data_IF_678759634252
#
_entry.id   IF_678759634252
#
_cell.length_a   1.000
_cell.length_b   1.000
_cell.length_c   1.000
_cell.angle_alpha   90.00
_cell.angle_beta   90.00
_cell.angle_gamma   90.00
#
_symmetry.space_group_name_H-M   'P 1'
#
loop_
_entity.id
_entity.type
_entity.pdbx_description
1 polymer ?
#
# COMPACT_ATOMS: atom_id res chain seq x y z
N UNK A 1 44.94 -5.76 -4.41
CA UNK A 1 43.58 -6.76 -3.71
C UNK A 1 43.15 -7.17 -5.06
N UNK A 2 42.70 -8.09 -5.58
CA UNK A 2 41.74 -8.54 -6.76
C UNK A 2 40.22 -7.79 -6.19
N UNK A 3 39.47 -7.74 -7.00
CA UNK A 3 37.92 -6.87 -6.71
C UNK A 3 37.15 -8.20 -5.98
N UNK A 4 37.42 -9.82 -6.86
CA UNK A 4 36.74 -10.47 -6.28
C UNK A 4 37.12 -10.98 -4.55
N UNK A 5 38.38 -10.47 -4.19
CA UNK A 5 39.03 -10.93 -3.11
C UNK A 5 37.60 -9.83 -1.85
N UNK A 6 37.81 -9.25 -2.76
CA UNK A 6 36.94 -7.88 -1.87
C UNK A 6 35.09 -8.67 -1.18
N UNK A 7 34.73 -9.23 -2.13
CA UNK A 7 32.99 -9.67 -1.50
C UNK A 7 33.05 -10.19 -0.20
N UNK A 8 33.97 -11.01 0.03
CA UNK A 8 34.23 -11.35 1.91
C UNK A 8 33.92 -10.55 2.99
N UNK A 9 34.29 -9.28 2.34
CA UNK A 9 34.80 -8.09 2.73
C UNK A 9 33.29 -7.43 3.28
N UNK A 10 32.26 -7.75 2.42
CA UNK A 10 30.99 -6.96 2.05
C UNK A 10 30.01 -8.12 3.04
N UNK A 11 30.01 -9.38 3.19
CA UNK A 11 29.31 -9.65 3.82
C UNK A 11 29.15 -11.71 4.12
N UNK A 12 29.06 -11.89 4.14
CA UNK A 12 28.42 -13.77 4.51
C UNK A 12 27.40 -13.82 3.19
N UNK A 13 27.78 -14.75 2.29
CA UNK A 13 26.85 -15.31 1.46
C UNK A 13 25.18 -16.03 1.96
N UNK A 14 24.57 -15.88 1.91
CA UNK A 14 23.42 -16.72 2.11
C UNK A 14 22.91 -17.76 1.50
N UNK A 15 22.75 -18.91 1.73
CA UNK A 15 22.53 -20.18 1.15
C UNK A 15 21.05 -20.31 1.55
N UNK A 16 20.03 -20.57 0.23
CA UNK A 16 18.60 -21.24 0.31
C UNK A 16 18.29 -22.20 -0.72
N UNK A 17 16.92 -22.42 -0.45
CA UNK A 17 16.89 -23.58 -1.31
C UNK A 17 15.86 -22.95 -2.70
N UNK A 18 16.54 -22.79 -3.45
CA UNK A 18 15.16 -22.22 -4.90
C UNK A 18 14.47 -23.20 -5.10
N UNK A 19 14.26 -24.55 -4.92
CA UNK A 19 13.26 -25.07 -5.27
C UNK A 19 12.07 -24.80 -4.17
N UNK A 20 12.37 -24.59 -2.71
CA UNK A 20 11.17 -24.11 -2.08
C UNK A 20 10.47 -22.83 -2.34
N UNK A 21 11.23 -21.98 -3.50
CA UNK A 21 10.75 -20.38 -3.29
C UNK A 21 9.52 -20.48 -4.44
N UNK A 22 9.00 -22.09 -5.11
CA UNK A 22 8.15 -22.16 -6.08
C UNK A 22 6.86 -22.61 -4.73
N UNK A 23 7.04 -22.89 -3.92
CA UNK A 23 5.77 -23.66 -2.75
C UNK A 23 5.41 -22.28 -1.33
N UNK A 24 6.72 -21.84 -1.27
CA UNK A 24 6.51 -20.40 -0.25
C UNK A 24 5.88 -19.41 -0.65
N UNK A 25 5.98 -19.24 -1.69
CA UNK A 25 5.50 -18.44 -2.38
C UNK A 25 6.14 -16.93 -2.48
N UNK A 26 7.87 -17.52 -3.19
CA UNK A 26 8.51 -16.21 -3.76
C UNK A 26 9.99 -16.72 -3.20
N UNK A 27 11.08 -15.75 -3.52
CA UNK A 27 12.23 -15.81 -3.80
C UNK A 27 12.69 -15.04 -1.99
N UNK A 28 12.02 -14.33 -1.58
CA UNK A 28 12.46 -13.08 -0.64
C UNK A 28 11.85 -14.57 0.61
N UNK A 29 10.69 -14.87 0.61
CA UNK A 29 10.59 -16.28 1.72
C UNK A 29 11.35 -17.07 1.49
N UNK A 30 11.57 -17.37 0.55
CA UNK A 30 12.23 -18.71 0.74
C UNK A 30 13.86 -18.31 1.05
N UNK A 31 14.13 -17.02 1.20
CA UNK A 31 15.65 -16.39 1.94
C UNK A 31 15.26 -16.15 3.33
N UNK A 32 14.29 -15.74 3.70
CA UNK A 32 13.93 -15.63 4.84
C UNK A 32 13.92 -17.05 5.63
N UNK A 33 13.03 -17.93 4.75
CA UNK A 33 12.94 -19.49 5.47
C UNK A 33 14.74 -19.83 5.79
N UNK A 34 15.33 -20.19 4.79
CA UNK A 34 16.42 -20.17 4.67
C UNK A 34 17.38 -19.93 6.35
N UNK A 35 17.17 -18.33 6.40
CA UNK A 35 17.92 -17.87 7.54
C UNK A 35 17.12 -18.12 9.08
N UNK A 36 15.77 -18.53 8.89
CA UNK A 36 14.84 -18.83 10.00
C UNK A 36 15.95 -20.59 10.23
N UNK A 37 15.69 -21.18 9.26
CA UNK A 37 16.23 -22.89 9.79
C UNK A 37 17.96 -22.73 10.24
N UNK A 38 18.57 -21.67 9.62
CA UNK A 38 20.06 -21.34 10.03
C UNK A 38 20.04 -20.99 11.68
N UNK A 39 19.07 -20.32 11.97
CA UNK A 39 19.00 -19.67 13.97
C UNK A 39 18.38 -20.74 14.47
N UNK A 40 17.12 -21.57 13.81
CA UNK A 40 16.24 -22.22 14.88
C UNK A 40 17.36 -23.62 15.21
N UNK A 41 17.99 -24.00 14.43
CA UNK A 41 19.10 -25.16 14.64
C UNK A 41 20.53 -24.54 16.19
N UNK A 42 20.33 -22.86 15.98
CA UNK A 42 21.09 -22.66 16.93
C UNK A 42 20.92 -21.64 18.15
N UNK A 43 19.39 -21.41 18.74
CA UNK A 43 18.36 -21.34 19.20
C UNK A 43 18.78 -22.36 20.38
N UNK A 44 18.63 -21.45 21.61
CA UNK A 44 18.72 -22.03 22.93
C UNK A 44 17.46 -21.61 23.56
N UNK A 45 16.90 -21.09 23.01
CA UNK A 45 15.53 -20.34 24.02
C UNK A 45 14.09 -21.05 23.31
N UNK A 46 13.51 -21.62 23.67
CA UNK A 46 12.74 -22.34 23.33
C UNK A 46 11.38 -21.57 22.66
N UNK A 47 11.42 -20.51 22.70
CA UNK A 47 10.84 -19.65 22.14
C UNK A 47 11.04 -19.28 20.61
N UNK A 48 12.35 -19.85 20.07
CA UNK A 48 13.44 -19.32 19.43
C UNK A 48 14.53 -18.19 19.25
N UNK A 49 14.86 -17.68 18.19
CA UNK A 49 15.73 -16.47 17.91
C UNK A 49 14.79 -15.30 18.12
N UNK A 50 15.55 -14.67 18.98
CA UNK A 50 15.60 -13.17 19.26
C UNK A 50 16.28 -12.11 18.13
N UNK A 51 15.25 -11.33 17.36
CA UNK A 51 16.07 -10.96 16.15
C UNK A 51 15.14 -9.58 15.77
N UNK A 52 15.88 -8.26 15.68
CA UNK A 52 15.06 -7.01 15.13
C UNK A 52 14.93 -7.40 13.70
N UNK A 53 14.12 -6.30 13.43
CA UNK A 53 14.34 -6.40 11.86
C UNK A 53 15.37 -5.80 11.44
N UNK A 54 15.99 -5.08 11.46
CA UNK A 54 16.96 -4.39 11.17
C UNK A 54 18.38 -5.55 10.97
N UNK A 55 18.74 -6.09 12.00
CA UNK A 55 18.97 -7.53 11.87
C UNK A 55 18.80 -8.45 11.39
N UNK A 56 17.58 -8.41 10.53
CA UNK A 56 16.73 -9.27 9.46
C UNK A 56 17.65 -9.01 8.19
N UNK A 57 17.55 -7.25 7.91
CA UNK A 57 17.53 -7.18 6.89
C UNK A 57 18.97 -6.62 6.72
N UNK A 58 20.19 -7.06 7.89
CA UNK A 58 21.59 -6.66 7.47
C UNK A 58 21.57 -7.68 7.46
N UNK A 59 21.65 -9.05 7.23
CA UNK A 59 21.47 -10.53 7.39
C UNK A 59 21.29 -10.62 5.83
N UNK A 60 19.42 -10.75 5.36
CA UNK A 60 19.18 -11.00 4.10
C UNK A 60 19.20 -10.30 3.06
N UNK A 61 19.28 -8.59 3.21
CA UNK A 61 18.90 -7.52 2.60
C UNK A 61 17.25 -7.34 2.20
N UNK A 62 16.65 -8.01 2.76
CA UNK A 62 15.12 -7.93 2.45
C UNK A 62 14.59 -6.55 3.45
N UNK A 63 14.05 -6.05 3.09
CA UNK A 63 13.14 -4.95 3.41
C UNK A 63 12.45 -5.19 4.83
N UNK A 64 12.14 -4.22 5.24
CA UNK A 64 10.97 -4.60 6.49
C UNK A 64 9.63 -5.00 5.59
N UNK A 65 9.01 -4.45 5.02
CA UNK A 65 8.12 -5.05 3.71
C UNK A 65 8.28 -6.14 3.65
N UNK A 66 9.62 -6.79 2.81
CA UNK A 66 9.28 -8.25 2.20
C UNK A 66 9.44 -8.82 3.62
N UNK A 67 10.37 -8.63 4.58
CA UNK A 67 10.14 -9.66 5.74
C UNK A 67 8.63 -9.37 6.49
N UNK A 68 7.60 -8.74 6.92
CA UNK A 68 6.26 -8.42 6.69
C UNK A 68 5.86 -9.75 6.03
N UNK A 69 5.89 -9.53 4.66
CA UNK A 69 4.95 -10.35 3.59
C UNK A 69 5.75 -11.66 3.77
N UNK A 70 6.75 -12.00 4.07
CA UNK A 70 7.33 -13.19 4.55
C UNK A 70 7.23 -14.21 5.37
N UNK A 71 7.52 -13.29 6.40
CA UNK A 71 6.62 -13.48 7.52
C UNK A 71 5.08 -14.05 7.89
N UNK A 72 4.26 -13.51 7.49
CA UNK A 72 2.92 -13.83 6.84
C UNK A 72 2.50 -15.14 5.97
N UNK A 73 3.17 -15.01 4.97
CA UNK A 73 3.37 -16.35 4.39
C UNK A 73 3.75 -17.73 5.09
N UNK A 74 4.70 -17.43 5.89
CA UNK A 74 5.01 -18.64 6.10
C UNK A 74 4.32 -18.64 7.54
N UNK A 75 3.87 -18.23 8.28
CA UNK A 75 2.87 -18.37 9.80
C UNK A 75 1.18 -18.77 8.79
N UNK A 76 1.00 -18.33 7.67
CA UNK A 76 -0.40 -19.19 6.60
C UNK A 76 -0.09 -20.65 6.65
N UNK A 77 1.24 -20.84 6.14
CA UNK A 77 1.91 -22.10 5.73
C UNK A 77 1.92 -23.08 7.22
N UNK A 78 2.05 -22.32 8.48
CA UNK A 78 2.30 -22.81 9.78
C UNK A 78 3.57 -23.78 10.17
N UNK A 79 4.54 -22.56 9.11
CA UNK A 79 6.23 -22.91 9.49
C UNK A 79 6.78 -22.10 10.60
N UNK A 80 6.26 -20.91 10.54
CA UNK A 80 6.52 -19.87 11.53
C UNK A 80 6.27 -19.67 12.44
N UNK A 81 6.33 -19.51 14.01
CA UNK A 81 6.20 -19.23 15.10
C UNK A 81 6.88 -17.95 15.62
N UNK A 82 5.76 -17.09 15.95
CA UNK A 82 6.15 -15.60 16.45
C UNK A 82 5.79 -15.49 18.28
N UNK A 83 6.53 -15.25 18.64
CA UNK A 83 6.41 -15.32 20.22
C UNK A 83 6.49 -13.36 20.85
N UNK A 84 6.03 -12.49 20.90
CA UNK A 84 6.13 -11.16 21.38
C UNK A 84 6.25 -11.19 22.78
N UNK A 85 7.08 -10.76 23.24
CA UNK A 85 7.33 -10.19 24.27
C UNK A 85 7.54 -9.13 24.53
N UNK A 86 5.82 -8.51 24.99
CA UNK A 86 5.10 -7.28 24.97
C UNK A 86 5.93 -6.36 25.85
N UNK A 87 6.88 -6.47 26.94
CA UNK A 87 7.21 -5.77 28.04
C UNK A 87 8.89 -5.51 27.39
N UNK A 88 9.52 -6.09 26.50
CA UNK A 88 10.81 -5.66 25.76
C UNK A 88 10.98 -5.10 24.35
N UNK A 89 9.49 -5.13 23.49
CA UNK A 89 9.46 -4.76 22.62
C UNK A 89 10.13 -5.87 21.90
N UNK A 90 10.45 -6.95 22.26
CA UNK A 90 11.00 -8.30 21.92
C UNK A 90 10.34 -8.87 20.52
N UNK A 91 11.02 -9.93 19.59
CA UNK A 91 9.71 -10.38 18.97
C UNK A 91 10.73 -11.85 18.62
N UNK A 92 10.39 -13.15 19.01
CA UNK A 92 11.32 -14.41 18.95
C UNK A 92 10.51 -15.14 18.08
N UNK A 93 11.57 -15.83 16.72
CA UNK A 93 10.74 -16.49 15.59
C UNK A 93 11.59 -17.90 15.86
N UNK A 94 10.85 -19.18 15.51
CA UNK A 94 11.18 -20.14 15.55
C UNK A 94 10.34 -20.89 14.63
N UNK A 95 11.61 -22.23 13.84
CA UNK A 95 10.79 -22.97 13.07
C UNK A 95 10.28 -24.12 13.27
N UNK A 96 8.78 -24.19 13.22
CA UNK A 96 7.87 -25.33 13.67
C UNK A 96 8.32 -26.52 13.08
N UNK A 97 8.99 -27.54 13.67
CA UNK A 97 9.79 -28.46 12.81
C UNK A 97 8.56 -29.55 12.34
N UNK A 98 7.92 -29.93 13.16
CA UNK A 98 6.70 -30.74 12.82
C UNK A 98 5.93 -30.62 11.49
N UNK A 99 5.28 -29.49 11.74
CA UNK A 99 4.86 -28.69 10.09
C UNK A 99 5.63 -28.39 9.32
N UNK A 100 6.85 -28.33 9.41
CA UNK A 100 7.77 -28.20 8.21
C UNK A 100 8.11 -29.14 7.68
N UNK A 101 8.50 -30.62 8.67
CA UNK A 101 8.73 -31.99 7.75
C UNK A 101 7.35 -32.35 7.10
N UNK A 102 5.89 -32.01 7.92
CA UNK A 102 4.65 -32.53 7.05
C UNK A 102 4.32 -31.80 6.03
N UNK A 103 4.62 -30.54 5.77
CA UNK A 103 5.37 -29.56 4.54
C UNK A 103 5.45 -30.25 3.87
N UNK A 104 7.18 -30.40 3.82
CA UNK A 104 7.56 -31.26 2.93
C UNK A 104 7.46 -32.26 2.35
N UNK A 105 6.81 -33.45 3.47
CA UNK A 105 6.15 -34.63 2.53
C UNK A 105 5.07 -34.18 1.63
N UNK A 106 4.35 -33.34 2.30
CA UNK A 106 3.08 -33.10 1.20
C UNK A 106 3.14 -32.61 0.19
N UNK A 107 4.72 -31.61 -0.26
CA UNK A 107 5.35 -30.87 -1.41
C UNK A 107 5.81 -32.35 -2.42
N UNK A 108 6.26 -33.26 -1.89
CA UNK A 108 7.48 -34.13 -2.20
C UNK A 108 6.05 -35.53 -2.95
N UNK A 109 4.75 -35.91 -2.30
CA UNK A 109 3.39 -35.90 -3.00
C UNK A 109 2.59 -35.39 -4.26
N UNK A 110 2.78 -34.02 -4.09
CA UNK A 110 2.18 -33.67 -5.23
C UNK A 110 3.25 -33.43 -6.27
N UNK A 111 4.25 -34.02 -6.52
CA UNK A 111 5.63 -34.44 -7.22
C UNK A 111 5.46 -35.20 -8.35
N UNK A 112 4.55 -36.25 -7.91
CA UNK A 112 4.13 -37.38 -8.97
C UNK A 112 3.45 -37.13 -10.27
N UNK A 113 4.57 -37.30 -11.24
CA UNK A 113 3.90 -36.25 -12.89
C UNK A 113 2.57 -37.09 -13.25
N UNK A 114 1.41 -36.70 -13.11
CA UNK A 114 0.43 -37.31 -14.00
C UNK A 114 0.35 -35.97 -14.83
N UNK A 115 1.02 -36.04 -15.94
CA UNK A 115 0.69 -35.16 -17.19
C UNK A 115 1.03 -33.67 -17.53
N UNK A 116 2.22 -33.50 -17.66
CA UNK A 116 2.75 -32.42 -18.94
C UNK A 116 2.11 -31.11 -18.99
N UNK A 117 1.57 -30.70 -18.21
CA UNK A 117 1.07 -29.11 -18.53
C UNK A 117 1.77 -28.31 -17.47
N UNK A 118 2.58 -27.40 -17.79
CA UNK A 118 3.24 -26.27 -16.93
C UNK A 118 2.22 -25.87 -16.55
N UNK A 119 1.59 -26.02 -15.21
CA UNK A 119 0.48 -24.99 -14.71
C UNK A 119 1.06 -23.98 -14.36
N UNK A 120 0.67 -22.62 -15.33
CA UNK A 120 1.27 -21.54 -15.01
C UNK A 120 1.46 -20.56 -14.07
N UNK A 121 2.22 -20.68 -12.85
CA UNK A 121 2.31 -20.32 -12.38
C UNK A 121 2.10 -18.80 -11.54
N UNK A 122 0.61 -18.44 -11.22
CA UNK A 122 0.47 -17.16 -10.54
C UNK A 122 1.06 -16.44 -9.65
N UNK A 123 2.00 -16.09 -10.38
CA UNK A 123 3.12 -15.23 -9.50
C UNK A 123 1.54 -14.05 -9.05
N UNK A 124 1.32 -14.10 -7.69
CA UNK A 124 0.75 -12.32 -7.34
C UNK A 124 2.21 -11.67 -7.64
N UNK A 125 1.67 -10.57 -8.47
CA UNK A 125 2.91 -9.64 -8.74
C UNK A 125 3.51 -9.08 -7.47
N UNK A 126 4.77 -9.42 -7.48
CA UNK A 126 5.63 -8.49 -6.04
C UNK A 126 6.09 -7.50 -6.70
N UNK A 127 4.30 -6.06 -6.77
CA UNK A 127 4.88 -5.10 -7.53
C UNK A 127 5.42 -4.04 -6.65
N UNK A 128 5.89 -4.15 -5.43
CA UNK A 128 6.78 -3.18 -4.56
C UNK A 128 8.16 -3.23 -4.85
N UNK A 129 8.82 -4.00 -5.10
CA UNK A 129 10.44 -3.70 -5.71
C UNK A 129 10.85 -2.81 -6.73
N UNK A 130 9.83 -1.47 -6.39
CA UNK A 130 10.58 -0.02 -7.20
C UNK A 130 10.07 1.00 -6.06
N UNK A 131 10.96 0.99 -4.89
CA UNK A 131 11.26 1.96 -4.22
C UNK A 131 12.68 2.80 -5.00
N UNK A 132 12.76 3.79 -5.97
CA UNK A 132 13.78 4.59 -5.80
C UNK A 132 14.23 5.15 -5.14
N UNK A 133 15.46 4.79 -4.37
CA UNK A 133 16.08 5.45 -3.42
C UNK A 133 16.58 6.80 -3.74
N UNK A 134 16.28 7.85 -3.65
CA UNK A 134 16.57 9.40 -3.88
C UNK A 134 17.82 9.81 -3.22
N UNK A 135 19.11 9.34 -3.96
CA UNK A 135 20.36 9.57 -2.82
C UNK A 135 20.76 11.32 -3.16
N UNK A 136 20.87 11.79 -1.87
CA UNK A 136 21.20 13.28 -2.75
C UNK A 136 22.84 13.65 -2.68
N UNK A 137 23.18 13.20 -3.86
CA UNK A 137 24.89 13.87 -4.25
C UNK A 137 24.88 15.53 -4.44
N UNK A 138 25.23 16.13 -3.47
CA UNK A 138 26.12 17.66 -3.90
C UNK A 138 27.19 17.32 -4.15
N UNK A 139 27.53 18.12 -5.53
CA UNK A 139 29.13 18.44 -5.69
C UNK A 139 29.58 17.79 -7.05
N UNK A 140 29.38 18.79 -8.42
CA UNK A 140 30.23 18.95 -9.16
C UNK A 140 31.28 18.41 -9.77
N UNK A 141 31.08 18.80 -11.14
CA UNK A 141 32.31 18.71 -12.36
C UNK A 141 32.53 17.11 -12.65
N UNK A 142 31.96 17.40 -14.29
CA UNK A 142 32.80 17.35 -15.78
C UNK A 142 32.93 15.72 -15.78
N UNK A 143 32.71 15.37 -17.47
CA UNK A 143 32.78 14.30 -18.39
C UNK A 143 32.03 13.37 -18.22
N UNK A 144 30.55 12.96 -18.67
CA UNK A 144 30.51 12.56 -19.69
C UNK A 144 29.34 12.84 -20.98
N UNK A 145 30.00 12.75 -22.23
CA UNK A 145 29.02 13.40 -23.08
C UNK A 145 28.58 12.45 -23.85
N UNK A 146 27.21 13.46 -24.31
CA UNK A 146 26.59 12.87 -25.53
C UNK A 146 25.23 11.45 -25.83
N UNK A 147 24.60 11.71 -26.08
CA UNK A 147 23.01 10.56 -26.79
C UNK A 147 22.34 10.26 -25.33
N UNK A 148 21.12 11.15 -25.25
CA UNK A 148 20.18 11.43 -26.20
C UNK A 148 19.66 12.96 -26.20
N UNK A 149 19.81 13.55 -27.52
CA UNK A 149 18.90 14.45 -27.91
C UNK A 149 17.65 14.56 -28.40
N UNK A 150 17.01 15.26 -28.05
CA UNK A 150 15.53 15.98 -28.28
C UNK A 150 14.26 15.05 -28.74
N UNK A 151 13.67 15.00 -28.17
CA UNK A 151 12.12 15.63 -28.64
C UNK A 151 11.06 16.19 -27.71
N UNK A 152 10.97 17.58 -27.76
CA UNK A 152 9.94 18.20 -26.81
C UNK A 152 8.74 18.10 -27.84
N UNK A 153 8.00 18.46 -26.75
CA UNK A 153 6.33 18.52 -27.68
C UNK A 153 5.51 18.87 -26.42
N UNK A 154 5.01 19.80 -25.77
CA UNK A 154 4.22 20.35 -25.07
C UNK A 154 2.52 20.38 -26.24
N UNK A 155 1.67 20.01 -25.69
CA UNK A 155 0.53 20.14 -26.34
C UNK A 155 -1.03 19.82 -25.77
N UNK A 156 -1.15 21.57 -24.83
CA UNK A 156 -2.80 21.24 -24.36
C UNK A 156 -3.70 21.52 -25.49
N UNK A 157 -4.63 20.59 -24.61
CA UNK A 157 -6.37 20.91 -24.53
C UNK A 157 -7.48 19.97 -24.75
N UNK A 158 -8.37 20.06 -23.47
CA UNK A 158 -10.02 20.50 -23.93
C UNK A 158 -10.45 18.90 -25.05
N UNK A 159 -11.28 18.08 -24.31
CA UNK A 159 -12.01 17.67 -25.25
C UNK A 159 -13.91 17.84 -24.66
N UNK A 160 -14.50 18.39 -25.05
CA UNK A 160 -16.36 18.72 -25.38
C UNK A 160 -16.76 17.73 -25.85
N UNK A 161 -17.97 17.27 -25.58
CA UNK A 161 -19.09 15.89 -26.14
C UNK A 161 -19.08 16.04 -27.55
N UNK A 162 -19.17 14.65 -27.43
CA UNK A 162 -20.59 14.24 -28.48
C UNK A 162 -21.05 12.89 -28.89
N UNK A 163 -21.92 12.48 -28.71
CA UNK A 163 -22.55 11.36 -28.69
C UNK A 163 -22.40 11.26 -30.15
N UNK A 164 -22.57 9.41 -30.59
CA UNK A 164 -22.95 9.21 -31.95
C UNK A 164 -22.81 7.18 -32.58
N UNK A 165 -23.90 6.71 -32.38
CA UNK A 165 -23.58 4.88 -32.30
C UNK A 165 -23.04 4.38 -33.48
N UNK A 166 -22.59 3.30 -33.20
CA UNK A 166 -22.06 2.42 -34.18
C UNK A 166 -20.92 0.75 -33.32
N UNK A 167 -21.79 -0.42 -33.70
CA UNK A 167 -21.47 -1.27 -33.26
C UNK A 167 -20.32 -2.17 -33.58
N UNK A 168 -19.06 -2.82 -32.58
CA UNK A 168 -18.93 -4.12 -32.80
C UNK A 168 -17.63 -4.17 -31.65
N UNK A 169 -18.11 -4.79 -30.79
CA UNK A 169 -16.84 -5.56 -29.73
C UNK A 169 -15.46 -5.27 -30.28
N UNK A 170 -14.23 -4.93 -29.33
CA UNK A 170 -13.64 -5.96 -29.04
C UNK A 170 -13.07 -5.39 -27.07
N UNK A 171 -12.99 -6.08 -26.40
CA UNK A 171 -11.97 -5.51 -25.22
C UNK A 171 -12.54 -4.68 -24.95
N UNK A 172 -13.24 -4.78 -23.46
CA UNK A 172 -13.66 -3.41 -22.99
C UNK A 172 -12.56 -3.05 -21.68
N UNK A 173 -11.45 -2.35 -22.58
CA UNK A 173 -11.27 -0.95 -21.09
C UNK A 173 -12.34 -0.61 -20.14
N UNK A 174 -12.56 -0.85 -19.12
CA UNK A 174 -13.35 -0.60 -18.09
C UNK A 174 -13.21 0.37 -18.02
N UNK A 175 -14.23 2.03 -18.81
CA UNK A 175 -14.07 3.20 -18.66
C UNK A 175 -14.25 3.09 -16.81
N UNK A 176 -13.30 4.82 -16.05
CA UNK A 176 -13.41 4.35 -14.57
C UNK A 176 -15.16 5.01 -14.42
N UNK A 177 -15.84 4.41 -13.54
CA UNK A 177 -16.84 4.88 -13.06
C UNK A 177 -16.86 6.40 -12.91
N UNK A 178 -18.19 7.11 -13.16
CA UNK A 178 -17.95 8.48 -13.43
C UNK A 178 -17.76 9.40 -11.63
N UNK A 179 -18.25 8.05 -10.76
CA UNK A 179 -18.40 8.19 -9.34
C UNK A 179 -16.78 8.13 -8.84
N UNK A 180 -15.91 6.77 -9.59
CA UNK A 180 -14.58 7.20 -9.22
C UNK A 180 -14.05 8.25 -9.70
N UNK A 181 -14.45 8.90 -10.94
CA UNK A 181 -13.52 9.70 -11.45
C UNK A 181 -13.74 11.23 -10.38
N UNK A 182 -15.61 11.38 -9.71
CA UNK A 182 -15.53 12.62 -8.74
C UNK A 182 -14.71 12.26 -7.63
N UNK A 183 -14.58 10.94 -7.12
CA UNK A 183 -14.08 10.68 -5.97
C UNK A 183 -12.16 11.17 -6.06
N UNK A 184 -11.85 10.67 -7.83
CA UNK A 184 -10.31 11.12 -7.86
C UNK A 184 -9.97 12.74 -7.96
N UNK A 185 -10.73 13.21 -8.48
CA UNK A 185 -10.70 14.83 -8.85
C UNK A 185 -10.93 15.13 -7.18
N UNK A 186 -12.33 15.31 -6.73
CA UNK A 186 -12.07 15.74 -5.23
C UNK A 186 -10.79 15.34 -4.33
N UNK A 187 -10.08 14.44 -4.41
CA UNK A 187 -9.21 14.21 -3.39
C UNK A 187 -7.97 14.93 -3.71
N UNK A 188 -7.22 15.25 -2.20
CA UNK A 188 -6.11 16.55 -2.51
C UNK A 188 -5.37 16.35 -3.52
N UNK A 189 -4.63 17.41 -4.30
CA UNK A 189 -3.59 17.39 -5.14
C UNK A 189 -2.00 16.96 -4.60
N UNK A 190 -1.98 15.99 -3.68
CA UNK A 190 -0.56 16.42 -3.29
C UNK A 190 0.28 14.77 -4.00
N UNK A 191 1.27 14.89 -3.44
CA UNK A 191 2.38 13.90 -3.43
C UNK A 191 2.03 12.29 -3.59
N UNK A 192 1.29 12.43 -2.62
CA UNK A 192 0.42 10.95 -2.35
C UNK A 192 -1.00 10.94 -2.72
N UNK A 193 -1.25 11.24 -3.94
CA UNK A 193 -2.59 11.28 -4.69
C UNK A 193 -1.55 10.22 -5.96
N UNK A 194 -1.52 9.21 -5.94
CA UNK A 194 -1.06 8.03 -6.82
C UNK A 194 -1.51 6.88 -6.96
N UNK A 195 -1.08 6.12 -7.88
CA UNK A 195 -1.40 4.29 -8.03
C UNK A 195 -2.86 4.57 -8.70
N UNK A 196 -3.30 5.55 -9.15
CA UNK A 196 -5.12 5.45 -9.82
C UNK A 196 -5.43 4.86 -10.64
N UNK A 197 -4.75 3.75 -11.42
CA UNK A 197 -5.17 2.42 -11.82
C UNK A 197 -5.60 1.76 -10.54
N UNK A 198 -4.73 1.24 -9.40
CA UNK A 198 -5.00 0.47 -8.53
C UNK A 198 -6.11 0.66 -7.69
N UNK A 199 -6.69 2.38 -7.96
CA UNK A 199 -7.36 2.50 -6.83
C UNK A 199 -8.74 2.24 -7.90
N UNK A 200 -8.92 2.35 -8.91
CA UNK A 200 -9.79 2.08 -10.00
C UNK A 200 -10.33 0.62 -10.09
N UNK A 201 -9.18 -0.33 -10.14
CA UNK A 201 -9.21 -1.89 -9.62
C UNK A 201 -10.33 -2.16 -8.71
N UNK A 202 -9.49 -1.29 -7.23
CA UNK A 202 -10.07 -1.99 -5.68
C UNK A 202 -11.76 -1.20 -5.95
N UNK A 203 -11.66 0.21 -6.26
CA UNK A 203 -13.15 0.47 -6.80
C UNK A 203 -13.79 0.05 -7.25
N UNK A 204 -13.95 -0.79 -8.73
CA UNK A 204 -14.94 -1.89 -9.16
C UNK A 204 -14.68 -3.24 -8.16
N UNK A 205 -14.13 -3.74 -8.12
CA UNK A 205 -13.62 -4.89 -7.38
C UNK A 205 -14.42 -5.04 -5.79
N UNK A 206 -14.64 -3.84 -5.17
CA UNK A 206 -15.53 -3.63 -4.23
C UNK A 206 -16.70 -3.38 -4.56
N UNK A 207 -17.16 -2.61 -5.18
CA UNK A 207 -18.31 -2.13 -5.84
C UNK A 207 -18.51 -1.08 -5.29
N UNK A 208 -17.45 -0.30 -5.07
CA UNK A 208 -17.75 1.64 -4.26
C UNK A 208 -18.81 2.19 -5.26
N UNK A 209 -18.91 1.92 -6.20
CA UNK A 209 -20.10 2.84 -6.69
C UNK A 209 -21.61 2.94 -6.11
N UNK A 210 -21.93 1.92 -5.02
CA UNK A 210 -23.09 1.82 -4.11
C UNK A 210 -22.87 2.31 -3.15
N UNK A 211 -21.56 2.79 -2.54
CA UNK A 211 -21.22 3.53 -1.55
C UNK A 211 -20.50 5.09 -1.88
N UNK A 212 -20.49 5.33 -2.87
CA UNK A 212 -19.77 6.58 -3.59
C UNK A 212 -20.40 7.77 -2.95
N UNK A 213 -21.72 8.27 -2.63
CA UNK A 213 -21.66 9.40 -1.70
C UNK A 213 -21.68 9.28 -0.33
N UNK A 214 -21.61 8.27 -0.22
CA UNK A 214 -20.90 8.74 1.36
C UNK A 214 -19.80 8.66 1.28
N UNK A 215 -18.63 7.74 0.54
CA UNK A 215 -17.13 8.15 -0.14
C UNK A 215 -16.91 10.02 0.03
N UNK A 216 -17.66 10.27 -1.19
CA UNK A 216 -17.61 11.38 -1.18
C UNK A 216 -17.66 12.66 -0.28
N UNK A 217 -18.99 12.37 0.31
CA UNK A 217 -19.15 13.00 1.83
C UNK A 217 -18.49 13.40 2.79
N UNK A 218 -17.99 12.11 2.91
CA UNK A 218 -17.17 11.65 4.11
C UNK A 218 -15.45 12.49 3.50
N UNK A 219 -15.53 12.65 2.25
CA UNK A 219 -14.30 13.17 2.03
C UNK A 219 -14.24 14.47 1.90
N UNK A 220 -15.41 14.86 1.76
CA UNK A 220 -15.32 16.59 1.56
C UNK A 220 -15.09 17.21 2.98
N UNK A 221 -15.79 16.38 3.89
CA UNK A 221 -15.93 16.56 5.55
C UNK A 221 -14.25 16.90 6.36
N UNK A 222 -13.40 15.35 5.68
CA UNK A 222 -12.71 15.56 5.78
C UNK A 222 -11.41 16.08 5.67
N UNK A 223 -11.60 16.45 4.60
CA UNK A 223 -10.64 17.54 3.56
C UNK A 223 -10.59 19.00 4.70
N UNK A 224 -11.75 19.21 5.06
CA UNK A 224 -11.65 20.70 6.16
C UNK A 224 -10.56 20.37 7.44
N UNK A 225 -10.31 19.05 8.00
CA UNK A 225 -9.44 18.74 9.21
C UNK A 225 -8.52 19.31 9.34
N UNK A 226 -7.87 19.82 10.07
CA UNK A 226 -6.86 20.69 10.53
C UNK A 226 -5.56 19.44 10.04
N UNK A 227 -5.88 18.45 10.25
CA UNK A 227 -4.81 17.18 9.96
C UNK A 227 -4.90 17.20 8.33
N UNK A 228 -5.64 17.48 7.51
CA UNK A 228 -5.46 16.86 6.19
C UNK A 228 -5.13 18.20 5.47
N UNK A 229 -5.46 19.34 6.46
CA UNK A 229 -4.95 20.70 5.62
C UNK A 229 -3.43 20.93 6.27
N UNK A 230 -2.93 20.11 7.14
CA UNK A 230 -1.55 19.81 7.42
C UNK A 230 -0.51 19.03 6.91
N UNK A 231 -1.36 18.32 5.54
CA UNK A 231 -0.35 17.40 4.99
C UNK A 231 -0.16 15.81 5.09
N UNK A 232 -0.90 15.85 6.43
CA UNK A 232 -1.56 14.24 6.78
C UNK A 232 -2.45 13.60 6.29
N UNK A 233 -2.51 13.73 5.54
CA UNK A 233 -3.45 12.93 4.03
C UNK A 233 -3.41 11.85 3.70
N UNK A 234 -4.06 10.34 3.99
CA UNK A 234 -3.34 9.25 3.23
C UNK A 234 -3.88 9.58 2.05
N UNK A 235 -2.54 8.32 1.54
CA UNK A 235 -2.82 8.17 0.14
C UNK A 235 -4.30 7.83 -0.03
N UNK A 236 -5.10 7.84 -1.52
CA UNK A 236 -5.94 7.53 -2.02
C UNK A 236 -6.34 5.81 -1.73
N UNK A 237 -5.28 5.56 -2.40
CA UNK A 237 -4.93 3.97 -1.98
C UNK A 237 -5.21 3.27 -0.42
N UNK A 238 -4.86 3.99 0.36
CA UNK A 238 -5.13 3.87 1.86
C UNK A 238 -6.31 3.87 2.19
N UNK A 239 -6.78 5.06 1.94
CA UNK A 239 -7.85 5.49 2.36
C UNK A 239 -9.16 4.73 1.46
N UNK A 240 -9.08 4.43 0.48
CA UNK A 240 -9.87 3.17 -0.20
C UNK A 240 -9.87 1.64 0.71
N UNK A 241 -8.88 1.17 0.69
CA UNK A 241 -8.25 -0.08 1.51
C UNK A 241 -8.52 -0.51 3.30
N UNK A 242 -8.67 0.45 3.67
CA UNK A 242 -8.87 0.70 4.91
C UNK A 242 -10.39 1.32 5.23
N UNK A 243 -11.04 1.54 4.30
CA UNK A 243 -12.34 1.91 4.17
C UNK A 243 -13.10 2.88 5.40
N UNK A 244 -11.80 4.54 4.95
CA UNK A 244 -12.09 5.28 6.14
C UNK A 244 -13.16 6.14 5.94
N UNK A 245 -14.30 6.00 4.84
CA UNK A 245 -15.54 6.54 5.59
C UNK A 245 -15.98 5.92 6.46
N UNK A 246 -15.80 4.57 6.66
CA UNK A 246 -16.58 3.87 7.73
C UNK A 246 -16.21 4.21 9.25
N UNK A 247 -15.00 5.04 9.35
CA UNK A 247 -14.50 5.98 10.61
C UNK A 247 -14.94 7.20 11.53
N UNK A 248 -15.67 7.19 10.60
CA UNK A 248 -16.86 9.08 10.75
C UNK A 248 -15.88 10.01 10.51
N UNK A 249 -16.48 11.36 10.70
CA UNK A 249 -15.84 12.31 10.39
C UNK A 249 -15.69 12.84 12.29
N UNK A 250 -14.73 13.62 12.51
CA UNK A 250 -14.02 13.78 13.81
C UNK A 250 -14.42 14.61 14.31
N UNK A 251 -15.99 14.94 14.98
CA UNK A 251 -16.32 16.19 15.76
C UNK A 251 -15.29 17.02 16.15
N UNK A 252 -15.42 18.11 15.70
CA UNK A 252 -14.56 19.38 15.51
C UNK A 252 -15.15 19.80 17.33
N UNK A 253 -13.99 19.67 18.23
CA UNK A 253 -14.77 20.30 19.24
C UNK A 253 -15.21 21.30 19.75
N UNK A 254 -16.00 22.06 19.67
CA UNK A 254 -17.08 22.88 19.87
C UNK A 254 -18.18 23.21 19.07
N UNK A 255 -18.83 22.36 19.38
CA UNK A 255 -20.24 22.28 19.95
C UNK A 255 -20.55 21.06 20.80
N UNK A 256 -20.49 21.30 21.99
CA UNK A 256 -20.48 19.97 23.15
C UNK A 256 -21.43 21.15 24.24
N UNK A 257 -22.69 21.89 24.05
CA UNK A 257 -23.20 22.29 24.86
C UNK A 257 -24.41 22.99 24.61
N UNK A 258 -25.24 22.18 24.33
CA UNK A 258 -26.91 22.37 25.05
C UNK A 258 -27.51 20.96 24.72
N UNK A 259 -28.17 20.50 25.63
CA UNK A 259 -29.21 19.73 25.43
C UNK A 259 -30.52 20.53 25.65
N UNK A 260 -31.02 20.42 23.90
CA UNK A 260 -32.80 19.43 24.46
C UNK A 260 -33.87 19.81 23.73
N UNK A 261 -34.08 18.79 23.05
CA UNK A 261 -35.62 18.44 22.44
C UNK A 261 -35.69 19.45 20.94
N UNK A 262 -35.59 18.44 19.87
CA UNK A 262 -36.25 19.07 18.15
C UNK A 262 -35.89 18.41 17.53
N UNK A 263 -36.73 17.99 16.93
CA UNK A 263 -36.33 16.42 15.32
C UNK A 263 -35.66 17.61 14.65
N UNK A 264 -34.49 16.55 13.79
CA UNK A 264 -33.50 16.75 13.19
C UNK A 264 -34.17 17.30 11.26
N UNK A 265 -35.31 17.57 11.24
CA UNK A 265 -35.92 17.80 9.89
C UNK A 265 -36.15 19.03 9.88
N UNK A 266 -36.34 20.05 11.38
CA UNK A 266 -36.73 21.06 11.01
C UNK A 266 -35.66 22.01 10.98
N UNK A 267 -34.43 21.84 11.94
CA UNK A 267 -33.59 22.66 12.08
C UNK A 267 -32.65 23.37 10.60
N UNK A 268 -32.62 22.19 9.60
CA UNK A 268 -31.74 22.20 8.65
C UNK A 268 -32.48 23.19 7.35
N UNK A 269 -33.30 23.39 7.56
CA UNK A 269 -34.44 24.70 6.22
C UNK A 269 -33.87 26.13 7.14
N UNK A 270 -33.39 26.32 7.98
CA UNK A 270 -33.58 27.70 8.54
C UNK A 270 -31.95 28.17 8.13
N UNK A 271 -31.04 27.13 8.38
CA UNK A 271 -29.45 27.70 8.42
C UNK A 271 -29.18 28.40 6.75
N UNK A 272 -30.15 27.67 5.91
CA UNK A 272 -30.04 28.28 4.64
C UNK A 272 -30.36 29.31 4.41
N UNK A 273 -31.06 30.29 5.02
CA UNK A 273 -31.10 31.40 4.86
C UNK A 273 -30.22 32.70 5.68
N UNK A 274 -29.70 32.60 6.17
CA UNK A 274 -28.86 32.99 6.82
C UNK A 274 -27.20 33.94 6.21
N UNK A 275 -26.84 32.60 5.66
CA UNK A 275 -25.42 32.75 4.92
C UNK A 275 -26.05 33.83 3.81
N UNK A 276 -26.91 34.00 3.45
CA UNK A 276 -26.85 34.76 2.21
C UNK A 276 -27.03 36.27 2.41
N UNK A 277 -27.06 36.82 3.27
CA UNK A 277 -27.43 38.23 3.87
C UNK A 277 -26.35 39.29 4.43
N UNK A 278 -24.92 38.04 4.39
CA UNK A 278 -23.82 39.21 4.80
C UNK A 278 -22.47 39.40 3.55
N UNK A 279 -22.60 38.86 2.59
CA UNK A 279 -21.76 39.25 2.11
C UNK A 279 -21.92 40.42 0.74
N UNK A 280 -23.03 41.10 0.43
CA UNK A 280 -23.20 42.43 0.15
C UNK A 280 -24.14 43.33 0.64
N UNK A 281 -23.55 44.63 1.41
CA UNK A 281 -23.81 45.49 1.58
C UNK A 281 -23.57 46.25 2.95
N UNK A 282 -22.54 47.69 2.06
CA UNK A 282 -22.23 48.84 3.38
C UNK A 282 -20.96 48.84 3.57
N UNK A 283 -20.20 49.39 2.54
CA UNK A 283 -19.35 50.75 2.81
C UNK A 283 -19.68 51.99 2.70
N UNK A 284 -20.25 52.88 2.88
CA UNK A 284 -19.83 54.14 2.57
C UNK A 284 -20.46 55.01 3.74
N UNK A 285 -19.49 56.01 4.38
CA UNK A 285 -20.36 57.67 4.19
C UNK A 285 -20.95 58.44 5.90
N UNK A 286 -20.07 59.22 6.28
CA UNK A 286 -20.24 60.79 7.25
C UNK A 286 -21.16 60.21 8.33
N UNK A 287 -20.53 61.22 8.80
CA UNK A 287 -21.15 61.87 10.56
C UNK A 287 -20.10 62.76 11.35
#
# INVERSE_FOLDING_TARGET
MKPLDTIRAIGRPIAYHAALARHVGGVATAIFLGQLMYWDERSTDERGVHKESKQWEDETGLSYREQATARKKLRDLGLLIETPERLNHRIYYKLDREAFNAWIESVSKDSEPENGELRNAHFPNDENAIGEQHIPHLGDDAKRISLIEKTTTEITTEITETNMSGSAEPNRRVLPSEKFQEFWQAYPSTGRKVAKAKCAQIWKARKLDEVADDILSHLLAIKTTPQWLGGYEPAPLTYLNQRRWEDGVPVSAHVASRSSGGSLFEQNMAAAAHAKAMIFGGGNATG
#
